data_IF_033227135973
#
_entry.id   IF_033227135973
#
_cell.length_a   1.000
_cell.length_b   1.000
_cell.length_c   1.000
_cell.angle_alpha   90.00
_cell.angle_beta   90.00
_cell.angle_gamma   90.00
#
_symmetry.space_group_name_H-M   'P 1'
#
loop_
_entity.id
_entity.type
_entity.pdbx_description
1 polymer ?
#
# COMPACT_ATOMS: atom_id res chain seq x y z
N UNK A 1 -25.62 16.18 32.60
CA UNK A 1 -24.32 15.47 32.53
C UNK A 1 -24.27 14.28 31.79
N UNK A 2 -25.42 13.55 31.68
CA UNK A 2 -25.55 11.98 30.58
C UNK A 2 -25.31 12.29 29.19
N UNK A 3 -26.41 13.23 29.24
CA UNK A 3 -25.96 13.84 27.19
C UNK A 3 -25.22 14.35 26.92
N UNK A 4 -24.43 15.49 27.91
CA UNK A 4 -22.69 15.74 27.50
C UNK A 4 -21.86 15.16 27.07
N UNK A 5 -22.03 13.80 28.41
CA UNK A 5 -20.99 12.45 28.15
C UNK A 5 -20.83 12.27 26.59
N UNK A 6 -22.84 11.71 26.37
CA UNK A 6 -22.62 11.37 25.09
C UNK A 6 -21.75 12.27 23.66
N UNK A 7 -22.07 13.44 23.94
CA UNK A 7 -21.71 14.97 22.72
C UNK A 7 -20.03 14.70 22.77
N UNK A 8 -19.29 14.55 23.83
CA UNK A 8 -17.73 14.19 24.05
C UNK A 8 -17.40 12.99 23.54
N UNK A 9 -17.98 12.31 24.07
CA UNK A 9 -17.05 10.31 23.32
C UNK A 9 -18.13 10.66 21.26
N UNK A 10 -18.79 10.75 21.40
CA UNK A 10 -19.01 10.72 19.73
C UNK A 10 -18.27 12.14 19.23
N UNK A 11 -17.95 13.13 19.74
CA UNK A 11 -16.73 14.22 19.35
C UNK A 11 -15.25 13.55 19.24
N UNK A 12 -14.71 12.06 20.66
CA UNK A 12 -12.99 11.59 20.15
C UNK A 12 -13.10 10.68 19.01
N UNK A 13 -14.40 9.90 18.87
CA UNK A 13 -14.14 9.67 17.25
C UNK A 13 -13.94 9.91 16.17
N UNK A 14 -13.84 11.05 16.14
CA UNK A 14 -13.81 11.90 14.59
C UNK A 14 -12.41 12.10 14.92
N UNK A 15 -11.64 11.65 15.77
CA UNK A 15 -9.90 12.17 15.61
C UNK A 15 -9.17 11.11 14.90
N UNK A 16 -10.05 10.04 14.86
CA UNK A 16 -8.57 8.75 14.71
C UNK A 16 -8.61 8.80 13.49
N UNK A 17 -7.97 9.63 12.49
CA UNK A 17 -6.90 10.42 11.73
C UNK A 17 -5.95 9.55 11.77
N UNK A 18 -5.39 8.46 11.46
CA UNK A 18 -4.06 8.08 11.17
C UNK A 18 -3.09 8.21 10.00
N UNK A 19 -3.05 9.50 9.60
CA UNK A 19 -1.96 9.46 8.63
C UNK A 19 -0.74 9.47 8.57
N UNK A 20 -0.64 8.45 7.32
CA UNK A 20 0.58 7.50 7.53
C UNK A 20 1.54 7.68 6.11
N UNK A 21 2.42 8.19 6.13
CA UNK A 21 3.63 8.44 5.17
C UNK A 21 4.27 6.96 4.95
N UNK A 22 4.92 6.98 3.31
CA UNK A 22 5.41 6.17 2.51
C UNK A 22 6.57 6.49 1.46
N UNK A 23 8.10 6.62 2.43
CA UNK A 23 9.36 6.71 0.98
C UNK A 23 9.20 5.96 0.08
N UNK A 24 8.75 6.68 -1.20
CA UNK A 24 8.89 5.68 -2.30
C UNK A 24 10.40 5.66 -2.66
N UNK A 25 10.98 4.55 -3.47
CA UNK A 25 12.32 4.97 -4.28
C UNK A 25 12.16 5.66 -5.19
N UNK A 26 13.32 6.19 -5.66
CA UNK A 26 13.76 7.05 -6.62
C UNK A 26 13.70 6.02 -8.01
N UNK A 27 13.42 6.23 -9.34
CA UNK A 27 13.70 5.42 -10.17
C UNK A 27 12.74 5.88 -11.85
N UNK A 28 13.84 6.27 -12.58
CA UNK A 28 13.57 6.58 -13.98
C UNK A 28 13.57 5.51 -14.91
N UNK A 29 13.10 3.88 -14.40
CA UNK A 29 13.24 3.06 -15.59
C UNK A 29 11.83 2.69 -16.20
N UNK A 30 10.47 3.15 -15.34
CA UNK A 30 9.20 2.95 -16.15
C UNK A 30 8.94 4.40 -16.63
N UNK A 31 7.79 4.02 -17.85
CA UNK A 31 7.51 4.71 -18.79
C UNK A 31 6.21 4.94 -18.38
N UNK A 32 5.74 3.76 -17.04
CA UNK A 32 4.08 3.20 -16.91
C UNK A 32 4.19 4.63 -15.94
N UNK A 33 3.12 5.85 -16.19
CA UNK A 33 3.06 6.67 -15.47
C UNK A 33 1.48 6.76 -14.52
N UNK A 34 0.11 6.04 -15.27
CA UNK A 34 -0.82 5.44 -14.82
C UNK A 34 -0.96 4.10 -15.09
N UNK A 35 -2.30 3.56 -13.41
CA UNK A 35 -2.85 2.37 -13.71
C UNK A 35 -4.15 2.87 -13.31
N UNK A 36 -5.11 2.28 -13.79
CA UNK A 36 -6.48 1.82 -13.43
C UNK A 36 -6.77 0.91 -12.59
N UNK A 37 -7.81 0.99 -12.31
CA UNK A 37 -8.76 -0.29 -11.08
C UNK A 37 -7.86 -1.39 -10.30
N UNK A 38 -7.03 -0.01 -9.53
CA UNK A 38 -6.10 -0.55 -8.59
C UNK A 38 -6.56 -0.82 -7.19
N UNK A 39 -5.81 -1.87 -6.64
CA UNK A 39 -6.33 -1.74 -5.02
C UNK A 39 -4.69 -1.32 -4.56
N UNK A 40 -4.86 -0.22 -3.65
CA UNK A 40 -3.83 0.59 -2.97
C UNK A 40 -2.81 -0.90 -2.21
N UNK A 41 -1.76 -1.19 -2.04
CA UNK A 41 -1.08 -2.38 -1.07
C UNK A 41 -0.21 -1.27 -0.20
N UNK A 42 0.20 -1.41 1.22
CA UNK A 42 1.17 -0.70 1.97
C UNK A 42 2.38 -1.57 2.60
N UNK A 43 3.32 -1.46 2.16
CA UNK A 43 4.30 -2.28 3.11
C UNK A 43 5.53 -0.61 4.05
N UNK A 44 4.47 -0.42 4.83
CA UNK A 44 5.01 1.18 5.60
C UNK A 44 6.18 0.61 6.70
N UNK A 45 7.26 1.60 6.56
CA UNK A 45 8.15 1.55 7.93
C UNK A 45 7.70 1.57 8.98
N UNK A 46 7.66 0.79 10.02
CA UNK A 46 7.36 1.46 11.86
C UNK A 46 9.11 2.09 12.20
N UNK A 47 8.47 4.00 12.33
CA UNK A 47 9.63 4.72 13.42
C UNK A 47 9.74 3.90 14.47
N UNK A 48 9.09 3.22 15.18
CA UNK A 48 9.69 2.76 16.73
C UNK A 48 10.40 1.41 16.40
N UNK A 49 9.94 0.35 15.27
CA UNK A 49 10.49 -0.53 15.66
C UNK A 49 11.70 -1.34 14.29
N UNK A 50 11.35 -0.22 13.77
CA UNK A 50 12.16 -0.74 12.04
C UNK A 50 11.98 -1.49 11.44
N UNK A 51 10.86 -1.61 11.50
CA UNK A 51 10.16 -2.96 10.79
C UNK A 51 9.11 -2.80 9.64
N UNK A 52 8.89 -3.59 8.85
CA UNK A 52 7.82 -3.54 8.12
C UNK A 52 6.47 -3.74 8.72
N UNK A 53 5.58 -2.67 8.27
CA UNK A 53 4.05 -2.87 9.36
C UNK A 53 3.29 -2.82 7.58
N UNK A 54 2.71 -4.40 7.57
CA UNK A 54 2.16 -4.81 6.23
C UNK A 54 0.38 -4.46 6.07
N UNK A 55 0.21 -3.51 5.39
CA UNK A 55 -1.72 -3.18 5.58
C UNK A 55 -1.72 -3.97 4.50
N UNK A 56 -2.57 -4.86 4.76
CA UNK A 56 -3.54 -6.10 3.65
C UNK A 56 -5.20 -6.02 2.94
N UNK A 57 -5.60 -4.59 4.15
CA UNK A 57 -6.47 -4.97 4.15
C UNK A 57 -7.48 -4.29 2.76
N UNK A 58 -6.76 -3.48 2.08
CA UNK A 58 -7.29 -2.60 0.96
C UNK A 58 -7.07 -3.53 -0.63
N UNK A 59 -6.76 -5.08 -0.29
CA UNK A 59 -6.44 -5.90 -1.56
C UNK A 59 -7.51 -6.30 -2.15
N UNK A 60 -7.69 -5.85 -3.24
CA UNK A 60 -8.83 -6.77 -4.24
C UNK A 60 -8.31 -7.51 -4.99
N UNK A 61 -8.76 -9.32 -5.20
CA UNK A 61 -8.44 -10.07 -6.27
C UNK A 61 -8.19 -9.96 -7.53
N UNK A 62 -9.40 -8.97 -7.89
CA UNK A 62 -9.73 -8.89 -9.75
C UNK A 62 -9.29 -7.90 -9.96
N UNK A 63 -8.68 -6.50 -8.79
CA UNK A 63 -8.01 -5.11 -9.25
C UNK A 63 -6.41 -5.59 -9.78
N UNK A 64 -5.99 -4.62 -10.40
CA UNK A 64 -4.52 -4.31 -10.25
C UNK A 64 -4.32 -3.81 -9.01
N UNK A 65 -2.97 -4.68 -8.21
CA UNK A 65 -2.58 -4.34 -7.30
C UNK A 65 -1.43 -3.29 -7.13
N UNK A 66 -1.55 -1.92 -6.53
CA UNK A 66 -0.48 -0.52 -6.25
C UNK A 66 -0.29 -1.17 -5.15
N UNK A 67 1.60 -1.86 -5.72
CA UNK A 67 2.28 -2.09 -4.15
C UNK A 67 3.24 -0.77 -3.95
N UNK A 68 3.20 -0.46 -2.96
CA UNK A 68 3.37 0.79 -2.49
C UNK A 68 4.92 0.49 -1.04
N UNK A 69 6.21 0.28 -1.14
CA UNK A 69 6.80 -0.09 -0.44
C UNK A 69 8.01 0.91 0.16
N UNK A 70 8.11 0.77 1.45
CA UNK A 70 8.79 2.39 1.89
C UNK A 70 9.99 1.81 1.63
N UNK A 71 11.07 2.62 0.87
CA UNK A 71 12.87 2.68 1.04
C UNK A 71 13.08 2.48 2.02
N UNK A 72 13.26 3.08 2.91
CA UNK A 72 13.40 2.67 4.09
C UNK A 72 14.35 1.32 4.88
N UNK A 73 12.90 0.27 4.47
CA UNK A 73 12.96 -1.24 4.49
C UNK A 73 14.30 -1.82 3.83
N UNK A 74 14.64 -2.80 5.41
CA UNK A 74 15.51 -3.76 4.23
C UNK A 74 14.96 -4.84 3.27
N UNK A 75 15.40 -5.04 2.73
CA UNK A 75 15.04 -6.40 1.99
C UNK A 75 13.95 -7.42 2.39
N UNK A 76 15.03 -8.04 3.62
CA UNK A 76 14.58 -9.12 4.57
C UNK A 76 13.41 -9.06 5.40
N UNK A 77 12.74 -7.96 5.25
CA UNK A 77 11.73 -7.35 5.93
C UNK A 77 10.59 -7.25 5.02
N UNK A 78 10.61 -6.51 3.58
CA UNK A 78 9.86 -6.70 2.68
C UNK A 78 9.86 -7.84 1.81
N UNK A 79 10.43 -8.73 1.79
CA UNK A 79 10.62 -10.05 0.95
C UNK A 79 9.62 -11.13 1.89
N UNK A 80 9.11 -11.55 2.58
CA UNK A 80 8.54 -12.38 3.25
C UNK A 80 6.93 -11.33 2.49
N UNK A 81 6.69 -10.24 2.57
CA UNK A 81 5.30 -9.83 2.06
C UNK A 81 5.25 -10.34 0.58
N UNK A 82 6.41 -9.57 0.17
CA UNK A 82 5.63 -9.71 -1.51
C UNK A 82 5.95 -11.86 -1.96
N UNK A 83 6.51 -12.89 -1.37
CA UNK A 83 6.20 -13.76 -1.27
C UNK A 83 4.63 -14.20 -0.98
N UNK A 84 3.94 -13.74 0.44
CA UNK A 84 2.51 -13.53 0.65
C UNK A 84 2.16 -12.97 -1.10
N UNK A 85 2.22 -12.01 -1.46
CA UNK A 85 1.07 -11.02 -2.26
C UNK A 85 1.65 -11.94 -3.50
N UNK A 86 2.13 -12.48 -3.88
CA UNK A 86 2.73 -13.37 -4.75
C UNK A 86 1.64 -14.97 -4.92
N UNK A 87 1.92 -15.39 -3.79
CA UNK A 87 1.11 -16.50 -3.20
C UNK A 87 -0.52 -16.46 -3.56
N UNK A 88 -0.86 -15.14 -2.85
CA UNK A 88 -2.32 -14.62 -3.03
C UNK A 88 -2.72 -14.57 -4.42
N UNK A 89 -1.93 -14.35 -4.82
CA UNK A 89 -2.32 -13.88 -6.70
C UNK A 89 -2.72 -15.00 -7.14
N UNK A 90 -1.86 -15.97 -6.62
CA UNK A 90 -1.80 -17.17 -7.54
C UNK A 90 -3.13 -17.88 -6.97
N UNK A 91 -3.30 -18.14 -5.85
CA UNK A 91 -4.74 -18.61 -5.51
C UNK A 91 -5.67 -17.67 -5.34
N UNK A 92 -6.07 -16.81 -5.85
CA UNK A 92 -7.35 -16.26 -5.79
C UNK A 92 -8.31 -16.99 -6.85
N UNK A 93 -9.42 -17.42 -6.38
CA UNK A 93 -9.84 -18.81 -6.84
C UNK A 93 -11.53 -18.44 -8.12
N UNK A 94 -12.13 -19.02 -8.42
CA UNK A 94 -13.38 -18.78 -9.16
C UNK A 94 -13.38 -17.32 -9.90
N UNK A 95 -13.06 -16.72 -9.08
CA UNK A 95 -13.57 -15.05 -9.78
C UNK A 95 -11.81 -14.18 -10.12
N UNK A 96 -10.53 -14.79 -10.03
CA UNK A 96 -9.56 -14.37 -11.01
C UNK A 96 -9.56 -13.73 -12.00
N UNK A 97 -8.56 -12.92 -12.13
CA UNK A 97 -8.71 -11.48 -13.32
C UNK A 97 -7.68 -12.05 -13.72
N UNK A 98 -7.25 -12.67 -14.43
CA UNK A 98 -6.03 -13.12 -16.07
C UNK A 98 -5.40 -12.02 -16.00
N UNK A 99 -5.88 -10.76 -16.39
CA UNK A 99 -4.94 -9.68 -16.59
C UNK A 99 -4.90 -8.71 -15.74
N UNK A 100 -5.22 -8.57 -14.31
CA UNK A 100 -4.94 -8.07 -13.11
C UNK A 100 -3.61 -8.31 -13.10
N UNK A 101 -2.41 -7.08 -13.17
CA UNK A 101 -1.11 -7.23 -12.14
C UNK A 101 -0.69 -6.70 -11.38
N UNK A 102 0.34 -6.40 -11.01
CA UNK A 102 1.01 -5.80 -9.54
C UNK A 102 1.99 -4.65 -9.89
N UNK A 103 2.17 -3.73 -9.88
CA UNK A 103 2.70 -2.42 -10.07
C UNK A 103 3.16 -2.10 -8.66
N UNK A 104 4.27 -1.54 -8.63
CA UNK A 104 5.28 -0.70 -8.15
C UNK A 104 5.54 0.91 -7.86
N UNK A 105 4.65 0.97 -7.00
CA UNK A 105 4.94 2.17 -7.08
C UNK A 105 6.73 3.24 -6.50
N UNK A 106 7.12 4.03 -7.37
CA UNK A 106 8.38 4.46 -7.64
C UNK A 106 8.17 6.46 -7.77
N UNK A 107 8.98 6.83 -7.27
CA UNK A 107 9.11 8.29 -7.71
C UNK A 107 10.01 8.49 -9.24
N UNK A 108 9.47 9.07 -9.84
CA UNK A 108 10.18 9.53 -11.41
C UNK A 108 11.25 11.07 -11.16
N UNK A 109 12.28 11.16 -10.79
CA UNK A 109 12.67 12.44 -10.52
C UNK A 109 12.98 13.16 -12.03
N UNK A 110 12.73 12.00 -13.38
CA UNK A 110 12.63 13.33 -14.66
C UNK A 110 11.37 13.72 -15.09
N UNK A 111 10.38 13.42 -14.69
CA UNK A 111 8.92 13.91 -14.92
C UNK A 111 8.23 14.43 -13.60
N UNK A 112 8.92 14.40 -12.74
CA UNK A 112 8.54 15.09 -11.64
C UNK A 112 7.29 14.27 -10.59
N UNK A 113 7.10 12.88 -10.78
CA UNK A 113 5.18 12.44 -10.52
C UNK A 113 6.14 10.94 -10.55
N UNK A 114 4.79 10.54 -9.67
CA UNK A 114 4.52 8.63 -9.79
C UNK A 114 5.06 7.86 -11.12
N UNK A 115 5.59 6.98 -11.02
CA UNK A 115 6.21 6.00 -12.16
C UNK A 115 5.52 4.27 -11.51
N UNK A 116 5.49 3.37 -12.15
CA UNK A 116 4.98 1.95 -11.69
C UNK A 116 5.94 1.12 -11.99
N UNK A 117 6.62 0.09 -11.66
CA UNK A 117 7.11 -1.01 -12.35
C UNK A 117 6.38 -2.24 -12.39
N UNK A 118 5.89 -2.93 -13.71
CA UNK A 118 5.23 -4.22 -13.93
C UNK A 118 6.08 -5.74 -13.18
#
# INVERSE_FOLDING_TARGET
MKRLSIYVLTAFMLISCAEREVQLPESNISEITEVFDVSPIYIFYDENTGQADFNRNNMIGTTNWLVNIDKRLKMGEVLPHLIYLQEKRRGDGFHKNELARNYFSCSNTEIMDLSFLD
#
